data_IF_602553126628
#
_entry.id   IF_602553126628
#
_cell.length_a   1.000
_cell.length_b   1.000
_cell.length_c   1.000
_cell.angle_alpha   90.00
_cell.angle_beta   90.00
_cell.angle_gamma   90.00
#
_symmetry.space_group_name_H-M   'P 1'
#
loop_
_entity.id
_entity.type
_entity.pdbx_description
1 polymer ?
#
# COMPACT_ATOMS: atom_id res chain seq x y z
N UNK A 1 53.98 34.66 42.86
CA UNK A 1 53.53 33.31 42.96
C UNK A 1 52.29 32.86 42.25
N UNK A 2 52.04 33.25 40.69
CA UNK A 2 52.05 32.13 39.87
C UNK A 2 50.73 31.09 39.78
N UNK A 3 50.25 31.22 38.44
CA UNK A 3 49.51 30.06 38.27
C UNK A 3 47.70 29.98 38.53
N UNK A 4 47.37 30.29 37.72
CA UNK A 4 46.87 29.66 36.06
C UNK A 4 45.49 30.08 35.44
N UNK A 5 45.71 30.04 34.00
CA UNK A 5 44.68 30.15 32.76
C UNK A 5 43.49 29.20 33.34
N UNK A 6 42.34 29.67 33.11
CA UNK A 6 41.50 28.58 32.77
C UNK A 6 40.57 29.29 31.67
N UNK A 7 39.69 28.29 31.22
CA UNK A 7 39.62 28.49 29.85
C UNK A 7 38.40 29.02 28.84
N UNK A 8 38.75 29.13 27.78
CA UNK A 8 37.56 29.50 26.70
C UNK A 8 36.10 29.01 26.98
N UNK A 9 34.84 28.96 26.79
CA UNK A 9 33.56 28.51 26.64
C UNK A 9 33.34 28.61 25.10
N UNK A 10 33.20 27.54 24.19
CA UNK A 10 32.80 27.50 23.26
C UNK A 10 31.87 26.94 22.76
N UNK A 11 30.44 28.01 22.76
CA UNK A 11 29.18 26.95 22.72
C UNK A 11 29.20 26.35 21.26
N UNK A 12 29.41 25.17 21.16
CA UNK A 12 28.75 24.70 19.74
C UNK A 12 26.99 24.16 20.01
N UNK A 13 26.60 25.15 19.15
CA UNK A 13 25.03 25.45 18.60
C UNK A 13 24.69 24.38 17.38
N UNK A 14 24.68 22.64 17.85
CA UNK A 14 24.78 21.90 17.38
C UNK A 14 22.78 22.21 16.92
N UNK A 15 22.49 22.52 15.81
CA UNK A 15 21.10 22.83 14.88
C UNK A 15 20.85 21.61 14.60
N UNK A 16 20.19 20.99 15.90
CA UNK A 16 19.24 19.32 15.11
C UNK A 16 17.94 20.03 13.80
N UNK A 17 18.62 19.45 13.06
CA UNK A 17 17.73 19.84 11.33
C UNK A 17 16.71 18.42 11.88
N UNK A 18 16.11 18.59 12.43
CA UNK A 18 14.90 17.44 12.71
C UNK A 18 14.29 17.01 11.28
N UNK A 19 15.21 15.89 10.72
CA UNK A 19 14.52 15.19 9.89
C UNK A 19 13.17 14.14 10.18
N UNK A 20 11.76 15.10 10.18
CA UNK A 20 10.53 14.51 10.58
C UNK A 20 10.40 13.58 9.77
N UNK A 21 10.40 12.83 9.71
CA UNK A 21 9.36 11.57 8.91
C UNK A 21 8.03 12.04 8.60
N UNK A 22 7.91 12.94 7.12
CA UNK A 22 6.19 12.94 7.49
C UNK A 22 5.36 11.37 7.39
N UNK A 23 4.74 11.42 8.08
CA UNK A 23 3.80 9.96 8.53
C UNK A 23 3.08 10.35 7.43
N UNK A 24 3.06 9.32 6.60
CA UNK A 24 2.05 9.23 5.53
C UNK A 24 0.71 8.54 6.17
N UNK A 25 -0.48 8.99 6.25
CA UNK A 25 -1.77 8.81 6.77
C UNK A 25 -2.47 8.02 5.72
N UNK A 26 -2.81 6.75 5.85
CA UNK A 26 -3.72 5.74 5.15
C UNK A 26 -4.93 6.87 5.01
N UNK A 27 -5.10 6.95 3.90
CA UNK A 27 -6.59 7.57 3.22
C UNK A 27 -7.92 6.86 3.32
N UNK A 28 -8.38 7.49 3.91
CA UNK A 28 -9.60 6.70 4.42
C UNK A 28 -10.13 6.54 3.23
N UNK A 29 -10.32 6.43 2.01
CA UNK A 29 -11.17 5.74 0.81
C UNK A 29 -10.44 4.18 1.12
N UNK A 30 -9.50 3.88 1.47
CA UNK A 30 -8.42 2.90 1.35
C UNK A 30 -9.51 1.68 2.11
N UNK A 31 -9.94 2.04 2.82
CA UNK A 31 -11.27 1.08 4.25
C UNK A 31 -12.35 1.78 3.79
N UNK A 32 -12.89 2.36 3.00
CA UNK A 32 -14.58 2.59 3.24
C UNK A 32 -14.87 1.52 3.39
N UNK A 33 -15.16 0.47 2.28
CA UNK A 33 -15.64 -0.57 1.83
C UNK A 33 -14.86 -1.55 0.73
N UNK A 34 -15.53 -3.04 1.01
CA UNK A 34 -14.93 -3.66 -0.29
C UNK A 34 -15.60 -3.54 -1.54
N UNK A 35 -16.91 -3.08 -1.67
CA UNK A 35 -17.78 -3.01 -2.45
C UNK A 35 -17.43 -1.19 -3.42
N UNK A 36 -16.72 -0.16 -2.58
CA UNK A 36 -16.40 0.67 -3.33
C UNK A 36 -14.97 0.12 -4.26
N UNK A 37 -14.25 -1.03 -3.52
CA UNK A 37 -12.99 -1.02 -4.14
C UNK A 37 -13.57 -1.81 -5.44
N UNK A 38 -14.38 -2.66 -5.49
CA UNK A 38 -14.86 -3.40 -6.26
C UNK A 38 -15.24 -2.80 -8.00
N UNK A 39 -16.59 -1.65 -7.35
CA UNK A 39 -16.87 -0.86 -7.80
C UNK A 39 -15.34 0.14 -8.58
N UNK A 40 -14.16 0.76 -8.05
CA UNK A 40 -13.25 1.22 -8.79
C UNK A 40 -12.82 0.03 -9.98
N UNK A 41 -12.63 -0.75 -9.21
CA UNK A 41 -11.95 -2.09 -10.43
C UNK A 41 -12.86 -2.37 -11.54
N UNK A 42 -13.69 -1.77 -11.66
CA UNK A 42 -14.39 -1.72 -13.39
C UNK A 42 -13.91 -0.94 -14.29
N UNK A 43 -12.94 -0.16 -14.08
CA UNK A 43 -12.21 0.14 -14.62
C UNK A 43 -10.82 -0.45 -15.00
N UNK A 44 -10.39 -1.55 -14.27
CA UNK A 44 -9.56 -2.09 -15.03
C UNK A 44 -9.41 -3.07 -16.45
N UNK A 45 -8.00 -3.19 -17.17
CA UNK A 45 -6.93 -2.82 -16.67
C UNK A 45 -6.62 -1.35 -16.98
N UNK A 46 -7.36 -0.46 -17.35
CA UNK A 46 -7.12 0.99 -16.56
C UNK A 46 -6.51 1.10 -15.69
N UNK A 47 -5.77 2.70 -15.47
CA UNK A 47 -5.78 2.97 -14.16
C UNK A 47 -6.69 3.05 -13.64
N UNK A 48 -6.61 2.94 -12.37
CA UNK A 48 -7.87 2.60 -11.14
C UNK A 48 -7.55 3.63 -9.35
N UNK A 49 -8.70 4.39 -9.77
CA UNK A 49 -8.20 5.28 -8.46
C UNK A 49 -9.67 5.23 -7.52
N UNK A 50 -9.66 5.02 -6.24
CA UNK A 50 -10.79 5.56 -5.73
C UNK A 50 -11.35 6.82 -5.35
N UNK A 51 -12.65 7.05 -4.79
CA UNK A 51 -13.59 8.33 -4.84
C UNK A 51 -12.48 9.58 -4.35
N UNK A 52 -11.48 9.20 -3.92
CA UNK A 52 -10.57 10.38 -3.74
C UNK A 52 -9.60 10.68 -4.18
N UNK A 53 -9.24 9.49 -5.05
CA UNK A 53 -8.35 9.80 -6.20
C UNK A 53 -6.79 8.90 -5.54
N UNK A 54 -6.92 8.06 -4.68
CA UNK A 54 -5.99 7.21 -4.36
C UNK A 54 -6.47 5.93 -5.17
N UNK A 55 -4.43 5.83 -5.41
CA UNK A 55 -4.73 3.99 -5.74
C UNK A 55 -4.39 3.27 -4.90
N UNK A 56 -4.57 1.87 -5.43
CA UNK A 56 -4.99 0.84 -4.64
C UNK A 56 -3.24 0.30 -4.22
N UNK A 57 -2.10 0.52 -4.98
CA UNK A 57 -1.06 0.70 -4.45
C UNK A 57 -0.37 1.39 -3.33
N UNK A 58 -1.26 2.91 -3.55
CA UNK A 58 -1.26 3.90 -2.39
C UNK A 58 -1.67 3.45 -1.44
N UNK A 59 -2.96 2.69 -1.30
CA UNK A 59 -3.30 2.69 0.32
C UNK A 59 -2.10 1.30 0.99
N UNK A 60 -2.14 0.03 0.16
CA UNK A 60 -0.87 -0.57 0.55
C UNK A 60 0.48 0.08 0.82
N UNK A 61 0.76 0.84 0.08
CA UNK A 61 2.04 1.81 0.66
C UNK A 61 2.33 2.37 1.80
N UNK A 62 0.82 3.33 2.03
CA UNK A 62 0.43 4.35 2.83
C UNK A 62 -0.03 3.06 4.91
N UNK A 63 -0.32 1.79 4.20
CA UNK A 63 -0.81 1.14 5.68
C UNK A 63 0.47 0.83 6.61
N UNK A 64 1.01 1.19 7.71
CA UNK A 64 2.02 1.07 8.30
C UNK A 64 2.07 0.83 9.85
N UNK A 65 1.18 1.03 10.46
CA UNK A 65 0.37 0.09 11.46
C UNK A 65 -0.63 -0.91 11.72
N UNK A 66 -0.09 -1.77 12.51
CA UNK A 66 -0.58 -3.11 12.60
C UNK A 66 -2.27 -2.81 12.29
N UNK A 67 -3.06 -1.82 13.02
CA UNK A 67 -4.88 -1.66 12.72
C UNK A 67 -4.97 -1.11 11.30
N UNK A 68 -3.85 -0.58 10.88
CA UNK A 68 -4.68 -0.27 9.08
C UNK A 68 -4.14 -1.27 8.84
N UNK A 69 -3.03 -2.29 8.46
CA UNK A 69 -3.05 -3.34 7.74
C UNK A 69 -3.79 -3.99 7.78
N UNK A 70 -4.52 -4.19 9.10
CA UNK A 70 -5.72 -5.16 9.63
C UNK A 70 -6.66 -4.59 8.61
N UNK A 71 -7.34 -3.52 8.88
CA UNK A 71 -8.28 -2.99 8.05
C UNK A 71 -8.32 -2.69 6.75
N UNK A 72 -7.13 -2.55 6.42
CA UNK A 72 -6.82 -2.50 5.07
C UNK A 72 -6.72 -4.29 4.00
N UNK A 73 -6.45 -4.58 4.79
CA UNK A 73 -6.92 -6.24 4.90
C UNK A 73 -7.53 -6.92 4.53
N UNK A 74 -8.60 -6.83 5.59
CA UNK A 74 -10.11 -7.54 5.76
C UNK A 74 -10.79 -6.59 4.47
N UNK A 75 -10.76 -5.08 3.68
CA UNK A 75 -11.84 -4.80 2.95
C UNK A 75 -10.96 -5.11 1.55
N UNK A 76 -9.54 -5.61 1.61
CA UNK A 76 -8.35 -5.97 -0.17
C UNK A 76 -9.37 -7.35 -0.01
N UNK A 77 -9.24 -8.06 1.26
CA UNK A 77 -8.92 -9.55 0.97
C UNK A 77 -10.37 -9.81 0.56
N UNK A 78 -11.98 -9.12 0.88
CA UNK A 78 -12.89 -9.45 1.00
C UNK A 78 -13.43 -8.78 -0.32
N UNK A 79 -12.67 -8.10 -1.04
CA UNK A 79 -13.03 -7.47 -2.59
C UNK A 79 -12.62 -8.25 -3.21
N UNK A 80 -11.00 -9.36 -3.45
CA UNK A 80 -10.62 -10.22 -3.79
C UNK A 80 -11.79 -11.56 -4.02
N UNK A 81 -12.25 -11.75 -2.63
CA UNK A 81 -13.05 -12.86 -3.23
C UNK A 81 -14.10 -12.40 -3.74
N UNK A 82 -14.81 -11.35 -3.63
CA UNK A 82 -16.00 -11.17 -4.43
C UNK A 82 -15.89 -11.06 -6.19
N UNK A 83 -14.36 -10.74 -6.57
CA UNK A 83 -13.65 -10.82 -7.69
C UNK A 83 -14.07 -12.06 -8.15
N UNK A 84 -13.53 -13.21 -7.53
CA UNK A 84 -13.32 -14.29 -7.53
C UNK A 84 -14.62 -14.76 -8.26
N UNK A 85 -15.31 -14.95 -6.90
CA UNK A 85 -17.05 -15.40 -7.19
C UNK A 85 -17.39 -15.02 -9.02
N UNK A 86 -17.79 -13.92 -8.80
CA UNK A 86 -18.05 -12.67 -9.76
C UNK A 86 -17.38 -13.50 -11.76
N UNK A 87 -16.06 -14.04 -11.07
CA UNK A 87 -15.03 -14.25 -12.24
C UNK A 87 -14.74 -13.47 -13.24
N UNK A 88 -14.25 -12.00 -12.18
CA UNK A 88 -13.49 -10.90 -12.56
C UNK A 88 -12.37 -10.90 -12.93
N UNK A 89 -11.44 -11.47 -13.42
CA UNK A 89 -10.35 -12.33 -13.89
C UNK A 89 -9.03 -10.97 -13.71
N UNK A 90 -9.77 -9.87 -14.66
CA UNK A 90 -8.85 -9.02 -14.95
C UNK A 90 -8.98 -7.84 -13.53
N UNK A 91 -9.72 -7.48 -13.31
CA UNK A 91 -9.94 -6.77 -11.78
C UNK A 91 -9.23 -7.63 -10.49
N UNK A 92 -9.45 -8.69 -10.68
CA UNK A 92 -8.88 -9.58 -9.33
C UNK A 92 -7.20 -9.63 -9.61
N UNK A 93 -7.17 -9.78 -10.80
CA UNK A 93 -5.45 -9.40 -11.48
C UNK A 93 -4.82 -7.74 -11.04
N UNK A 94 -5.29 -7.08 -11.19
CA UNK A 94 -5.41 -5.66 -11.01
C UNK A 94 -5.16 -5.30 -9.57
N UNK A 95 -6.19 -6.24 -8.75
CA UNK A 95 -5.84 -5.93 -6.92
C UNK A 95 -4.91 -6.65 -6.88
N UNK A 96 -4.24 -7.33 -7.11
CA UNK A 96 -3.11 -8.29 -6.58
C UNK A 96 -1.80 -7.85 -7.46
N UNK A 97 -1.91 -7.26 -8.74
CA UNK A 97 -1.01 -6.52 -9.10
C UNK A 97 -0.29 -4.91 -8.63
N UNK A 98 -1.45 -4.46 -7.64
CA UNK A 98 -1.06 -3.01 -7.33
C UNK A 98 -0.79 -3.19 -5.70
N UNK A 99 -1.61 -4.11 -5.08
CA UNK A 99 -1.20 -4.37 -3.60
C UNK A 99 0.67 -4.98 -3.95
N UNK A 100 0.77 -5.93 -4.30
CA UNK A 100 2.33 -5.85 -5.25
C UNK A 100 3.04 -4.77 -5.12
N UNK A 101 2.66 -3.57 -5.87
CA UNK A 101 3.86 -2.90 -5.97
C UNK A 101 3.44 -1.47 -4.68
N UNK A 102 2.30 -1.76 -3.95
CA UNK A 102 2.54 -0.93 -2.80
C UNK A 102 3.10 -1.44 -1.66
N UNK A 103 3.69 -3.07 -1.65
CA UNK A 103 4.21 -3.22 -0.58
C UNK A 103 5.33 -3.60 -0.67
N UNK A 104 5.92 -3.26 -2.22
CA UNK A 104 7.37 -3.07 -2.69
C UNK A 104 7.86 -1.34 -2.04
N UNK A 105 7.05 -0.42 -2.24
CA UNK A 105 6.93 0.56 -1.64
C UNK A 105 7.11 0.81 -0.01
N UNK A 106 6.68 -0.24 0.80
CA UNK A 106 6.58 -0.58 2.40
C UNK A 106 7.62 -0.86 3.27
N UNK A 107 8.82 -1.42 2.48
CA UNK A 107 9.88 -2.08 2.93
C UNK A 107 8.99 -3.62 3.53
N UNK A 108 8.16 -4.06 2.80
CA UNK A 108 7.94 -5.73 2.96
C UNK A 108 6.75 -5.67 3.94
N UNK A 109 6.29 -4.57 4.50
CA UNK A 109 5.44 -4.56 5.54
C UNK A 109 3.89 -5.29 5.13
N UNK A 110 3.52 -5.13 3.81
CA UNK A 110 2.76 -5.71 3.31
C UNK A 110 2.89 -7.12 2.69
N UNK A 111 3.68 -7.11 2.70
CA UNK A 111 3.79 -8.95 2.14
C UNK A 111 2.93 -9.93 2.53
N UNK A 112 2.68 -10.31 3.67
CA UNK A 112 1.39 -11.03 4.15
C UNK A 112 -0.10 -10.64 3.36
N UNK A 113 -0.27 -9.42 3.73
CA UNK A 113 -1.27 -8.79 2.72
C UNK A 113 -0.97 -9.86 1.29
N UNK A 114 0.28 -9.30 0.64
CA UNK A 114 0.30 -9.98 -1.09
C UNK A 114 0.36 -11.19 -1.29
N UNK A 115 0.55 -11.96 0.04
CA UNK A 115 0.32 -13.49 -0.02
C UNK A 115 -0.84 -13.76 0.05
N UNK A 116 -1.77 -13.36 1.06
CA UNK A 116 -3.11 -13.63 1.60
C UNK A 116 -4.05 -13.32 -0.25
N UNK A 117 -4.07 -12.05 -0.82
CA UNK A 117 -4.90 -11.96 -2.51
C UNK A 117 -3.91 -13.21 -3.52
N UNK A 118 -2.92 -13.14 -3.03
CA UNK A 118 -2.10 -14.53 -4.14
C UNK A 118 -2.87 -15.52 -4.29
N UNK A 119 -2.82 -15.85 -2.84
CA UNK A 119 -3.50 -17.13 -2.29
C UNK A 119 -5.06 -17.21 -2.98
N UNK A 120 -5.99 -15.90 -3.03
CA UNK A 120 -7.28 -15.85 -4.06
C UNK A 120 -7.10 -16.09 -5.20
N UNK A 121 -6.45 -15.35 -6.32
CA UNK A 121 -5.88 -16.06 -7.61
C UNK A 121 -5.70 -16.96 -7.74
N UNK A 122 -4.91 -17.66 -7.06
CA UNK A 122 -4.32 -19.11 -7.28
C UNK A 122 -5.45 -20.26 -6.97
N UNK A 123 -6.88 -20.07 -5.86
CA UNK A 123 -7.88 -20.27 -6.06
C UNK A 123 -8.51 -20.47 -7.50
N UNK A 124 -8.35 -19.43 -8.13
CA UNK A 124 -9.27 -19.28 -9.56
C UNK A 124 -8.20 -19.77 -10.87
N UNK A 125 -6.79 -19.82 -10.61
CA UNK A 125 -6.01 -20.24 -11.78
C UNK A 125 -4.93 -19.05 -12.55
N UNK A 126 -3.93 -19.50 -13.22
CA UNK A 126 -3.27 -18.77 -13.61
C UNK A 126 -4.34 -18.44 -15.29
N UNK A 127 -5.43 -18.19 -15.46
CA UNK A 127 -5.53 -17.17 -16.79
C UNK A 127 -4.70 -16.05 -17.23
N UNK A 128 -5.07 -15.85 -18.99
CA UNK A 128 -4.62 -14.81 -19.65
C UNK A 128 -4.90 -13.55 -18.90
N UNK A 129 -6.34 -13.63 -18.31
CA UNK A 129 -6.96 -12.41 -18.00
C UNK A 129 -6.30 -12.02 -16.75
N UNK A 130 -5.88 -12.90 -16.04
CA UNK A 130 -5.03 -12.56 -14.24
C UNK A 130 -4.33 -12.22 -14.68
N UNK A 131 -3.74 -12.34 -15.64
CA UNK A 131 -2.01 -11.99 -15.74
C UNK A 131 -1.95 -10.65 -16.32
N UNK A 132 -3.41 -10.33 -17.40
CA UNK A 132 -3.19 -9.03 -17.76
C UNK A 132 -3.65 -7.81 -16.29
N UNK A 133 -4.72 -8.21 -15.76
CA UNK A 133 -5.08 -7.85 -14.43
C UNK A 133 -3.56 -7.60 -13.91
N UNK A 134 -2.58 -8.77 -13.51
CA UNK A 134 -1.24 -8.32 -12.62
C UNK A 134 -0.76 -7.33 -13.08
N UNK A 135 -0.10 -7.62 -14.13
CA UNK A 135 0.72 -6.32 -15.10
C UNK A 135 0.05 -4.87 -14.93
N UNK A 136 -1.26 -4.89 -15.37
CA UNK A 136 -1.61 -3.49 -15.27
C UNK A 136 -1.79 -3.13 -14.16
N UNK A 137 -2.45 -3.54 -12.89
CA UNK A 137 -2.37 -3.55 -11.35
C UNK A 137 -0.68 -3.12 -11.22
N UNK A 138 0.41 -3.54 -11.61
CA UNK A 138 1.71 -3.70 -10.83
C UNK A 138 2.48 -2.11 -11.53
N UNK A 139 1.65 -1.68 -13.04
CA UNK A 139 1.87 -0.62 -13.39
C UNK A 139 1.69 -0.03 -13.27
N UNK A 140 0.49 0.58 -13.09
CA UNK A 140 -0.49 1.64 -12.59
C UNK A 140 -1.62 1.55 -11.67
N UNK A 141 -1.85 0.50 -10.74
CA UNK A 141 -2.40 0.51 -9.58
C UNK A 141 -1.68 1.05 -8.62
#
# INVERSE_FOLDING_TARGET
MRRLLAPLAVVALLVATGCGEEKTVLAPACTDSAEAIVTALEKAPGPVTLGDGTTLSRCVDQARSDVELQSLGMVLTSAAEQLAEQRRMVALGYLVGAARRGAEHNGGVGTELVRRLEGTGRLVGDGPDLRRGLRAGNASG
#
